data_IF_693216298984
#
_entry.id   IF_693216298984
#
_cell.length_a   1.000
_cell.length_b   1.000
_cell.length_c   1.000
_cell.angle_alpha   90.00
_cell.angle_beta   90.00
_cell.angle_gamma   90.00
#
_symmetry.space_group_name_H-M   'P 1'
#
loop_
_entity.id
_entity.type
_entity.pdbx_description
1 polymer ?
#
# COMPACT_ATOMS: atom_id res chain seq x y z
N UNK A 1 -53.32 -51.74 -3.85
CA UNK A 1 -53.50 -51.05 -2.64
C UNK A 1 -51.67 -50.46 -2.04
N UNK A 2 -52.05 -49.02 -1.41
CA UNK A 2 -51.03 -48.91 -0.31
C UNK A 2 -49.75 -48.35 -1.29
N UNK A 3 -49.73 -47.07 -1.77
CA UNK A 3 -47.93 -46.10 -1.78
C UNK A 3 -48.34 -45.82 -0.50
N UNK A 4 -46.67 -46.32 0.06
CA UNK A 4 -45.69 -45.46 1.13
C UNK A 4 -44.03 -46.24 0.59
N UNK A 5 -43.47 -45.10 1.05
CA UNK A 5 -42.91 -43.50 0.46
C UNK A 5 -41.92 -43.29 0.23
N UNK A 6 -41.65 -42.18 -0.53
CA UNK A 6 -39.84 -41.60 -0.03
C UNK A 6 -39.94 -40.51 -0.45
N UNK A 7 -39.48 -39.49 0.94
CA UNK A 7 -39.29 -37.88 1.11
C UNK A 7 -38.38 -37.90 2.49
N UNK A 8 -37.85 -38.29 2.70
CA UNK A 8 -36.76 -37.57 4.26
C UNK A 8 -35.57 -37.08 3.58
N UNK A 9 -34.87 -36.00 2.73
CA UNK A 9 -33.59 -35.67 2.60
C UNK A 9 -33.99 -33.94 2.18
N UNK A 10 -34.46 -33.39 3.10
CA UNK A 10 -34.90 -31.64 2.88
C UNK A 10 -35.14 -31.01 3.79
N UNK A 11 -33.94 -30.99 5.00
CA UNK A 11 -34.41 -29.90 6.61
C UNK A 11 -32.90 -29.41 6.74
N UNK A 12 -32.02 -29.43 6.39
CA UNK A 12 -30.75 -29.22 7.01
C UNK A 12 -30.17 -27.34 6.12
N UNK A 13 -30.31 -26.38 5.59
CA UNK A 13 -29.32 -26.26 4.68
C UNK A 13 -30.15 -24.43 5.55
N UNK A 14 -30.67 -24.00 6.32
CA UNK A 14 -31.26 -23.39 7.13
C UNK A 14 -30.32 -22.93 8.28
N UNK A 15 -29.48 -23.58 8.59
CA UNK A 15 -28.67 -23.32 9.67
C UNK A 15 -27.72 -22.28 9.85
N UNK A 16 -27.17 -22.43 8.56
CA UNK A 16 -25.96 -21.25 8.51
C UNK A 16 -26.51 -19.74 8.00
N UNK A 17 -27.70 -19.11 7.25
CA UNK A 17 -28.29 -18.24 6.79
C UNK A 17 -27.53 -16.90 8.24
N UNK A 18 -26.59 -16.28 7.42
CA UNK A 18 -26.13 -14.87 8.62
C UNK A 18 -27.84 -13.70 8.71
N UNK A 19 -28.04 -14.04 10.10
CA UNK A 19 -29.22 -13.27 10.15
C UNK A 19 -28.53 -11.87 10.54
N UNK A 20 -29.32 -11.16 9.82
CA UNK A 20 -28.81 -9.62 9.58
C UNK A 20 -29.47 -8.65 11.04
N UNK A 21 -28.94 -9.03 11.82
CA UNK A 21 -29.92 -7.97 13.24
C UNK A 21 -29.09 -6.92 13.26
N UNK A 22 -29.50 -6.06 13.04
CA UNK A 22 -28.96 -4.79 13.10
C UNK A 22 -29.26 -4.42 14.76
N UNK A 23 -29.01 -5.42 15.83
CA UNK A 23 -29.48 -4.83 17.09
C UNK A 23 -28.63 -5.57 17.48
N UNK A 24 -27.62 -4.73 18.61
CA UNK A 24 -26.15 -4.64 18.94
C UNK A 24 -26.36 -5.42 20.70
N UNK A 25 -26.94 -6.56 20.38
CA UNK A 25 -27.07 -7.89 21.61
C UNK A 25 -25.46 -7.87 21.82
N UNK A 26 -25.08 -7.51 23.29
CA UNK A 26 -23.66 -7.96 23.23
C UNK A 26 -23.42 -9.30 23.37
N UNK A 27 -22.63 -10.07 22.76
CA UNK A 27 -22.93 -11.95 22.40
C UNK A 27 -21.98 -11.84 23.84
N UNK A 28 -22.23 -12.92 24.55
CA UNK A 28 -21.32 -13.35 26.22
C UNK A 28 -20.00 -13.07 25.14
N UNK A 29 -19.54 -13.60 24.25
CA UNK A 29 -17.92 -13.77 23.07
C UNK A 29 -17.35 -12.54 24.05
N UNK A 30 -17.61 -11.37 23.87
CA UNK A 30 -17.05 -10.37 24.23
C UNK A 30 -17.17 -9.71 25.94
N UNK A 31 -17.77 -10.24 26.65
CA UNK A 31 -17.41 -10.03 28.01
C UNK A 31 -16.35 -10.85 28.85
N UNK A 32 -15.66 -10.05 29.47
CA UNK A 32 -14.68 -10.88 30.64
C UNK A 32 -15.40 -11.72 30.99
N UNK A 33 -15.07 -12.75 31.76
CA UNK A 33 -15.19 -14.43 32.60
C UNK A 33 -15.73 -13.68 33.46
N UNK A 34 -16.48 -13.78 34.79
CA UNK A 34 -16.13 -13.37 35.98
C UNK A 34 -15.44 -14.74 36.92
N UNK A 35 -14.01 -14.42 37.38
CA UNK A 35 -13.37 -15.30 37.85
C UNK A 35 -13.52 -15.06 39.09
N UNK A 36 -13.95 -14.06 39.76
CA UNK A 36 -14.36 -14.14 41.05
C UNK A 36 -14.90 -15.14 42.23
N UNK A 37 -15.38 -16.65 41.97
CA UNK A 37 -15.77 -17.44 42.39
C UNK A 37 -15.07 -18.05 42.36
N UNK A 38 -14.03 -18.72 41.24
CA UNK A 38 -13.08 -19.48 41.72
C UNK A 38 -11.53 -18.86 42.01
N UNK A 39 -11.57 -17.52 42.34
CA UNK A 39 -10.20 -17.09 43.07
C UNK A 39 -10.88 -17.28 44.35
N UNK A 40 -11.98 -17.02 44.83
CA UNK A 40 -13.01 -17.50 46.44
C UNK A 40 -12.14 -19.05 46.79
N UNK A 41 -13.10 -19.74 45.66
CA UNK A 41 -12.29 -21.29 45.80
C UNK A 41 -10.71 -21.79 46.07
N UNK A 42 -10.22 -20.96 44.99
CA UNK A 42 -8.54 -21.06 45.49
C UNK A 42 -7.72 -20.46 46.72
N UNK A 43 -8.86 -19.51 46.50
CA UNK A 43 -8.23 -19.25 48.24
C UNK A 43 -8.57 -19.80 49.56
N UNK A 44 -10.15 -20.49 49.45
CA UNK A 44 -10.44 -21.18 50.08
C UNK A 44 -9.68 -22.82 50.42
N UNK A 45 -9.33 -23.17 49.02
CA UNK A 45 -8.85 -24.55 48.78
C UNK A 45 -7.02 -24.20 49.62
N UNK A 46 -6.71 -23.02 49.46
CA UNK A 46 -5.05 -22.98 49.97
C UNK A 46 -5.39 -22.72 51.34
N UNK A 47 -6.28 -22.13 51.79
CA UNK A 47 -6.04 -22.22 53.38
C UNK A 47 -6.71 -23.29 54.16
N UNK A 48 -7.55 -24.04 53.69
CA UNK A 48 -7.87 -25.49 53.94
C UNK A 48 -6.63 -26.73 53.88
N UNK A 49 -5.78 -26.55 52.76
CA UNK A 49 -5.03 -27.82 52.46
C UNK A 49 -3.51 -27.30 52.67
N UNK A 50 -3.16 -26.49 52.39
CA UNK A 50 -2.29 -25.25 52.04
C UNK A 50 -1.41 -24.75 50.44
N UNK A 51 -1.11 -23.80 50.41
CA UNK A 51 -0.43 -23.34 49.47
C UNK A 51 -0.11 -24.35 48.22
N UNK A 52 1.29 -24.83 48.79
CA UNK A 52 1.31 -26.17 47.83
C UNK A 52 0.49 -27.52 47.62
N UNK A 53 -0.72 -27.89 48.29
CA UNK A 53 -1.44 -28.90 47.99
C UNK A 53 -1.82 -28.85 46.65
N UNK A 54 -2.02 -30.28 46.22
CA UNK A 54 -2.42 -30.70 45.01
C UNK A 54 -4.02 -29.86 44.85
N UNK A 55 -4.80 -29.92 45.44
CA UNK A 55 -6.34 -29.37 45.77
C UNK A 55 -5.83 -27.34 45.47
N UNK A 56 -5.48 -27.16 45.94
CA UNK A 56 -5.08 -25.62 45.76
C UNK A 56 -4.43 -25.62 44.05
N UNK A 57 -3.39 -26.21 43.82
CA UNK A 57 -2.78 -26.20 42.49
C UNK A 57 -3.52 -26.28 41.61
N UNK A 58 -4.91 -27.57 41.66
CA UNK A 58 -5.93 -27.52 40.47
C UNK A 58 -7.09 -26.39 41.02
N UNK A 59 -7.35 -25.51 41.89
CA UNK A 59 -7.61 -24.79 41.95
C UNK A 59 -7.94 -23.49 40.99
N UNK A 60 -6.29 -23.35 41.43
CA UNK A 60 -5.27 -22.21 40.45
C UNK A 60 -5.38 -22.44 39.10
N UNK A 61 -4.98 -23.58 38.62
CA UNK A 61 -5.54 -23.67 37.69
C UNK A 61 -6.91 -23.41 36.53
N UNK A 62 -7.66 -23.79 37.44
CA UNK A 62 -9.04 -23.22 37.19
C UNK A 62 -9.24 -21.87 37.23
N UNK A 63 -8.76 -21.02 37.84
CA UNK A 63 -8.34 -19.66 38.10
C UNK A 63 -7.78 -18.89 36.31
N UNK A 64 -6.46 -19.50 36.45
CA UNK A 64 -5.59 -19.26 35.19
C UNK A 64 -6.45 -19.64 33.56
N UNK A 65 -7.14 -20.72 33.59
CA UNK A 65 -7.84 -21.23 32.45
C UNK A 65 -8.76 -20.07 32.32
N UNK A 66 -9.58 -19.44 33.05
CA UNK A 66 -10.67 -18.47 32.93
C UNK A 66 -10.04 -17.17 33.07
N UNK A 67 -8.64 -16.78 33.27
CA UNK A 67 -8.63 -15.71 32.86
C UNK A 67 -7.48 -15.36 31.46
N UNK A 68 -7.08 -17.09 31.36
CA UNK A 68 -6.66 -16.83 29.83
C UNK A 68 -7.69 -16.90 28.63
N UNK A 69 -8.76 -17.17 28.89
CA UNK A 69 -10.47 -17.01 28.36
C UNK A 69 -10.13 -15.84 27.59
N UNK A 70 -10.34 -14.88 28.95
CA UNK A 70 -10.24 -13.16 28.78
C UNK A 70 -9.87 -12.38 27.68
N UNK A 71 -10.52 -12.67 26.54
CA UNK A 71 -10.44 -12.01 25.26
C UNK A 71 -10.60 -10.55 25.33
N UNK A 72 -11.15 -10.05 26.45
CA UNK A 72 -10.98 -8.38 26.57
C UNK A 72 -10.13 -7.28 26.60
N UNK A 73 -8.63 -7.83 26.44
CA UNK A 73 -7.65 -7.18 25.69
C UNK A 73 -7.65 -6.99 24.20
N UNK A 74 -8.47 -7.91 23.43
CA UNK A 74 -8.19 -7.84 22.16
C UNK A 74 -9.61 -7.09 21.37
N UNK A 75 -10.31 -6.72 22.61
CA UNK A 75 -11.96 -6.26 22.21
C UNK A 75 -11.82 -4.75 22.87
N UNK A 76 -10.51 -4.28 23.49
CA UNK A 76 -10.05 -2.98 23.56
C UNK A 76 -10.71 -2.02 22.45
N UNK A 77 -11.65 -0.88 22.53
CA UNK A 77 -11.64 -0.05 21.22
C UNK A 77 -10.16 0.48 21.14
N UNK A 78 -10.45 0.82 19.42
CA UNK A 78 -8.60 1.16 18.93
C UNK A 78 -8.47 2.08 19.79
N UNK A 79 -7.02 2.44 20.75
CA UNK A 79 -6.93 3.35 21.13
C UNK A 79 -6.82 5.05 20.37
N UNK A 80 -7.61 6.16 20.69
CA UNK A 80 -7.34 7.25 19.91
C UNK A 80 -6.03 7.84 20.06
N UNK A 81 -5.09 7.77 19.52
CA UNK A 81 -3.90 7.82 19.31
C UNK A 81 -4.13 9.37 18.88
N UNK A 82 -4.05 10.40 19.69
CA UNK A 82 -3.71 11.76 19.09
C UNK A 82 -2.76 11.89 17.89
N UNK A 83 -1.66 11.51 17.88
CA UNK A 83 -0.43 11.33 17.47
C UNK A 83 -0.91 10.89 16.04
N UNK A 84 -1.35 9.11 16.07
CA UNK A 84 -1.80 8.67 15.06
C UNK A 84 -3.20 9.17 13.70
N UNK A 85 -4.08 10.10 14.50
CA UNK A 85 -5.05 11.29 13.89
C UNK A 85 -4.28 12.72 13.90
N UNK A 86 -3.09 13.28 14.23
CA UNK A 86 -2.37 13.90 13.83
C UNK A 86 -2.00 13.53 12.99
N UNK A 87 -1.17 12.63 12.17
CA UNK A 87 -0.33 12.29 11.48
C UNK A 87 -1.17 12.02 10.17
N UNK A 88 -2.28 11.64 10.41
CA UNK A 88 -3.46 11.23 8.80
C UNK A 88 -3.79 12.25 8.70
N UNK A 89 -4.08 13.65 9.70
CA UNK A 89 -4.37 14.97 8.87
C UNK A 89 -3.74 15.65 8.43
N UNK A 90 -2.31 15.64 8.74
CA UNK A 90 -0.69 16.09 8.00
C UNK A 90 -0.55 15.34 6.54
N UNK A 91 -0.74 14.00 6.85
CA UNK A 91 -0.52 13.15 5.31
C UNK A 91 -1.88 13.83 4.22
N UNK A 92 -2.85 14.17 4.19
CA UNK A 92 -3.88 14.39 4.13
C UNK A 92 -3.74 15.77 3.61
N UNK A 93 -3.04 16.57 4.20
CA UNK A 93 -2.59 18.16 4.21
C UNK A 93 -1.61 18.11 2.88
N UNK A 94 -0.59 17.12 2.78
CA UNK A 94 0.45 17.05 2.10
C UNK A 94 -0.51 16.94 0.72
N UNK A 95 -1.32 15.90 0.71
CA UNK A 95 -2.11 15.54 -0.76
C UNK A 95 -2.69 16.33 -1.21
N UNK A 96 -3.24 17.34 -0.55
CA UNK A 96 -4.21 18.21 -1.10
C UNK A 96 -3.20 19.19 -1.80
N UNK A 97 -2.20 19.69 -0.89
CA UNK A 97 -1.10 20.42 -1.71
C UNK A 97 -0.27 19.61 -3.23
N UNK A 98 -0.07 18.49 -2.90
CA UNK A 98 0.39 18.09 -4.24
C UNK A 98 -0.55 18.16 -5.55
N UNK A 99 -1.70 18.12 -5.29
CA UNK A 99 -3.25 18.21 -5.88
C UNK A 99 -3.34 19.41 -6.56
N UNK A 100 -2.90 20.51 -5.64
CA UNK A 100 -3.00 21.75 -6.27
C UNK A 100 -1.54 22.12 -6.99
N UNK A 101 -0.87 21.39 -6.67
CA UNK A 101 0.86 21.69 -7.74
C UNK A 101 0.71 21.18 -8.78
N UNK A 102 0.42 19.83 -8.73
CA UNK A 102 0.16 19.34 -10.21
C UNK A 102 -1.14 20.04 -10.79
N UNK A 103 -1.86 20.25 -10.67
CA UNK A 103 -3.19 21.45 -11.61
C UNK A 103 -2.20 22.52 -11.70
N UNK A 104 -1.58 22.81 -11.27
CA UNK A 104 -0.68 24.07 -11.45
C UNK A 104 0.09 23.62 -12.83
N UNK A 105 0.86 22.90 -12.32
CA UNK A 105 1.74 22.01 -13.67
C UNK A 105 0.87 21.92 -14.81
N UNK A 106 -0.04 21.30 -14.52
CA UNK A 106 -1.14 20.89 -15.57
C UNK A 106 -1.23 22.10 -16.66
N UNK A 107 -1.66 23.13 -16.03
CA UNK A 107 -1.99 24.17 -16.30
C UNK A 107 -0.77 25.20 -17.49
N UNK A 108 0.42 25.23 -16.73
CA UNK A 108 1.40 25.54 -17.15
C UNK A 108 2.07 24.50 -18.20
N UNK A 109 1.50 23.34 -18.30
CA UNK A 109 2.09 22.29 -19.50
C UNK A 109 0.90 22.53 -20.29
N UNK A 110 -0.34 23.01 -20.31
CA UNK A 110 -1.03 23.10 -21.25
C UNK A 110 -0.76 24.51 -22.02
N UNK A 111 -0.69 25.89 -20.75
CA UNK A 111 -0.07 26.88 -21.94
C UNK A 111 0.94 27.39 -22.79
N UNK A 112 2.27 25.53 -22.18
CA UNK A 112 3.09 25.56 -22.79
C UNK A 112 2.76 24.74 -24.50
N UNK A 113 1.78 24.09 -24.41
CA UNK A 113 1.11 23.04 -25.69
C UNK A 113 0.77 24.50 -26.47
N UNK A 114 0.23 25.36 -25.77
CA UNK A 114 -0.17 26.79 -26.59
C UNK A 114 0.93 27.55 -27.33
N UNK A 115 1.99 27.64 -26.87
CA UNK A 115 3.25 28.13 -27.49
C UNK A 115 3.60 26.78 -28.26
N UNK A 116 3.75 27.36 -29.60
CA UNK A 116 4.72 26.75 -30.51
C UNK A 116 5.94 27.82 -30.56
N UNK A 117 6.61 26.63 -29.77
CA UNK A 117 8.08 26.81 -29.52
C UNK A 117 8.21 26.20 -30.84
N UNK A 118 9.30 27.00 -31.88
CA UNK A 118 10.16 26.47 -32.78
C UNK A 118 10.89 24.93 -32.22
N UNK A 119 10.72 23.84 -32.39
CA UNK A 119 11.15 22.60 -32.31
C UNK A 119 12.77 23.09 -32.17
N UNK A 120 13.51 23.37 -31.19
CA UNK A 120 15.19 23.42 -31.17
C UNK A 120 15.45 22.15 -31.86
N UNK A 121 16.14 22.45 -33.42
CA UNK A 121 16.69 21.19 -33.77
C UNK A 121 18.06 20.74 -33.26
N UNK A 122 17.75 20.04 -32.06
CA UNK A 122 18.82 18.95 -31.25
C UNK A 122 20.00 18.02 -32.52
N UNK A 123 20.00 19.20 -33.08
CA UNK A 123 21.68 18.40 -34.35
C UNK A 123 22.85 18.18 -32.92
N UNK A 124 23.34 17.05 -33.03
CA UNK A 124 24.17 16.19 -32.27
C UNK A 124 24.60 16.54 -31.06
N UNK A 125 24.18 15.68 -30.14
CA UNK A 125 25.09 14.39 -29.50
C UNK A 125 24.63 13.11 -28.98
N UNK A 126 24.33 12.36 -29.87
CA UNK A 126 24.41 10.97 -29.45
C UNK A 126 24.09 9.66 -30.77
N UNK A 127 24.96 9.28 -31.05
CA UNK A 127 25.07 8.70 -32.25
C UNK A 127 24.83 6.81 -31.96
N UNK A 128 23.40 6.73 -31.29
CA UNK A 128 23.20 5.54 -30.30
C UNK A 128 21.64 5.00 -30.49
N UNK A 129 20.49 5.60 -31.34
CA UNK A 129 19.27 5.29 -31.09
C UNK A 129 18.69 4.36 -31.98
N UNK A 130 19.14 3.56 -32.69
CA UNK A 130 19.01 2.55 -33.78
C UNK A 130 18.09 0.60 -32.99
N UNK A 131 19.03 0.69 -31.79
CA UNK A 131 19.59 -0.52 -30.91
C UNK A 131 18.56 -0.95 -30.13
N UNK A 132 18.41 0.50 -29.41
CA UNK A 132 16.98 0.69 -28.34
C UNK A 132 15.55 0.49 -29.45
N UNK A 133 15.86 1.08 -30.38
CA UNK A 133 14.14 1.40 -30.56
C UNK A 133 13.99 0.06 -31.86
N UNK A 134 14.76 -0.82 -31.69
CA UNK A 134 14.59 -2.54 -32.51
C UNK A 134 14.24 -3.02 -31.32
N UNK A 135 15.11 -2.79 -29.79
CA UNK A 135 14.59 -3.76 -28.87
C UNK A 135 13.01 -3.04 -28.55
N UNK A 136 12.90 -1.87 -28.54
CA UNK A 136 11.19 -1.61 -28.23
C UNK A 136 10.27 -1.89 -29.06
N UNK A 137 10.34 -2.14 -30.50
CA UNK A 137 9.77 -2.59 -31.37
C UNK A 137 9.77 -4.39 -31.12
N UNK A 138 10.63 -4.94 -30.93
CA UNK A 138 10.49 -6.19 -30.62
C UNK A 138 9.51 -6.62 -29.50
N UNK A 139 9.73 -6.14 -28.56
CA UNK A 139 9.05 -5.90 -27.13
C UNK A 139 7.49 -5.99 -27.31
N UNK A 140 7.22 -4.88 -28.42
CA UNK A 140 5.97 -4.58 -28.40
C UNK A 140 5.14 -5.67 -29.31
N UNK A 141 5.88 -5.94 -29.97
CA UNK A 141 5.44 -6.91 -31.30
C UNK A 141 5.21 -8.29 -30.59
N UNK A 142 6.31 -8.76 -29.57
CA UNK A 142 6.35 -10.05 -29.08
C UNK A 142 4.90 -9.48 -27.49
N UNK A 143 4.91 -8.52 -27.27
CA UNK A 143 3.26 -8.32 -26.32
C UNK A 143 1.86 -8.20 -27.09
N UNK A 144 1.93 -7.70 -28.11
CA UNK A 144 1.14 -7.83 -28.71
C UNK A 144 0.61 -9.29 -29.38
N UNK A 145 0.96 -9.83 -30.03
CA UNK A 145 1.02 -11.58 -30.64
C UNK A 145 1.16 -12.60 -29.82
N UNK A 146 2.00 -12.74 -28.38
CA UNK A 146 1.85 -12.95 -27.13
C UNK A 146 1.11 -13.12 -26.10
N UNK A 147 0.43 -11.83 -26.12
CA UNK A 147 -0.06 -11.01 -24.65
C UNK A 147 1.32 -10.74 -23.65
N UNK A 148 0.99 -9.46 -22.91
CA UNK A 148 1.83 -8.94 -21.81
C UNK A 148 1.74 -10.33 -20.89
N UNK A 149 1.36 -10.74 -20.27
CA UNK A 149 2.29 -12.16 -19.51
C UNK A 149 2.85 -13.40 -19.89
N UNK A 150 3.38 -13.66 -21.23
CA UNK A 150 3.54 -14.47 -22.08
C UNK A 150 5.52 -14.76 -21.71
N UNK A 151 6.36 -16.14 -21.63
CA UNK A 151 7.90 -16.05 -21.76
C UNK A 151 8.36 -15.23 -23.17
N UNK A 152 7.38 -14.87 -24.16
CA UNK A 152 8.25 -14.29 -25.24
C UNK A 152 8.29 -12.83 -24.93
N UNK A 153 7.40 -12.18 -24.57
CA UNK A 153 7.01 -11.06 -24.09
C UNK A 153 8.06 -10.55 -23.10
N UNK A 154 8.01 -11.21 -21.63
CA UNK A 154 9.04 -10.72 -20.84
C UNK A 154 10.78 -10.83 -21.27
N UNK A 155 11.24 -12.18 -22.19
CA UNK A 155 12.86 -12.25 -23.18
C UNK A 155 12.92 -10.91 -23.75
N UNK A 156 11.59 -10.31 -24.46
CA UNK A 156 11.77 -9.17 -25.33
C UNK A 156 11.79 -8.00 -24.68
N UNK A 157 11.36 -7.74 -23.12
CA UNK A 157 11.52 -6.69 -22.52
C UNK A 157 12.87 -6.40 -21.67
N UNK A 158 13.39 -8.11 -21.41
CA UNK A 158 14.88 -7.88 -20.52
C UNK A 158 15.70 -7.61 -21.73
N UNK A 159 15.67 -7.89 -23.20
CA UNK A 159 16.79 -7.16 -24.37
C UNK A 159 16.24 -5.86 -24.09
N UNK A 160 15.28 -5.56 -23.83
CA UNK A 160 15.47 -3.74 -23.74
C UNK A 160 16.14 -2.92 -22.69
N UNK A 161 15.65 -4.21 -21.07
CA UNK A 161 16.53 -3.61 -20.33
C UNK A 161 18.61 -3.98 -20.07
N UNK A 162 18.41 -4.80 -21.42
CA UNK A 162 19.88 -5.01 -21.50
C UNK A 162 20.93 -3.98 -22.11
N UNK A 163 19.70 -4.01 -23.15
CA UNK A 163 20.24 -2.74 -23.97
C UNK A 163 19.99 -1.26 -23.17
N UNK A 164 19.66 -0.97 -22.33
CA UNK A 164 19.55 0.32 -21.73
C UNK A 164 20.35 0.01 -20.79
N UNK A 165 20.67 -0.96 -19.74
CA UNK A 165 21.98 -1.01 -19.06
C UNK A 165 23.09 -1.07 -19.87
N UNK A 166 23.63 -1.35 -21.14
CA UNK A 166 24.58 -1.17 -22.03
C UNK A 166 24.91 0.16 -22.03
N UNK A 167 23.45 0.55 -22.87
CA UNK A 167 23.89 2.92 -22.66
C UNK A 167 24.51 3.64 -21.76
N UNK A 168 23.67 2.63 -20.48
CA UNK A 168 24.02 3.51 -18.96
C UNK A 168 25.74 3.43 -18.35
N UNK A 169 26.16 2.66 -19.34
CA UNK A 169 28.05 2.83 -19.11
C UNK A 169 28.51 3.52 -19.30
N UNK A 170 27.86 4.70 -20.41
CA UNK A 170 28.58 6.64 -20.46
C UNK A 170 28.09 6.82 -18.92
N UNK A 171 27.24 6.83 -18.15
CA UNK A 171 27.23 6.76 -16.58
C UNK A 171 28.41 7.23 -15.80
N UNK A 172 29.33 6.41 -16.06
CA UNK A 172 30.82 6.18 -15.77
C UNK A 172 32.08 7.52 -16.32
N UNK A 173 31.38 7.83 -17.19
CA UNK A 173 31.66 9.88 -17.29
C UNK A 173 31.96 10.36 -16.31
N UNK A 174 33.15 11.64 -16.25
CA UNK A 174 33.54 12.28 -15.38
C UNK A 174 32.57 13.39 -15.04
N UNK A 175 32.38 13.72 -14.02
CA UNK A 175 31.20 14.28 -13.04
C UNK A 175 30.83 15.70 -14.61
N UNK A 176 29.53 16.01 -14.04
CA UNK A 176 29.12 16.86 -15.20
C UNK A 176 29.16 18.28 -14.93
N UNK A 177 30.18 18.74 -14.11
CA UNK A 177 30.41 20.17 -12.87
C UNK A 177 30.73 20.79 -14.03
N UNK A 178 31.60 20.84 -15.18
CA UNK A 178 32.24 21.77 -15.80
C UNK A 178 31.64 22.19 -17.08
N UNK A 179 30.98 21.06 -17.96
CA UNK A 179 30.58 21.54 -19.26
C UNK A 179 28.92 21.58 -19.56
N UNK A 180 28.16 20.94 -18.63
CA UNK A 180 27.00 21.45 -18.38
C UNK A 180 26.07 22.97 -18.15
N UNK A 181 27.01 23.76 -16.92
CA UNK A 181 27.04 24.89 -16.29
C UNK A 181 27.77 25.69 -17.55
N UNK A 182 28.12 26.11 -18.53
CA UNK A 182 28.21 27.44 -19.73
C UNK A 182 27.04 27.44 -20.47
N UNK A 183 26.49 26.40 -20.80
CA UNK A 183 25.04 26.88 -21.55
C UNK A 183 24.11 27.33 -20.85
N UNK A 184 24.14 26.54 -19.34
CA UNK A 184 23.15 26.80 -18.28
C UNK A 184 22.81 28.10 -17.93
N UNK A 185 24.28 28.80 -17.98
CA UNK A 185 24.69 30.04 -17.52
C UNK A 185 24.23 31.16 -18.69
N UNK A 186 24.41 30.52 -20.14
CA UNK A 186 24.03 31.88 -20.97
C UNK A 186 22.54 31.74 -20.85
N UNK A 187 21.61 30.21 -20.79
CA UNK A 187 20.52 30.02 -20.76
C UNK A 187 19.85 31.18 -19.72
N UNK A 188 20.19 31.42 -18.52
CA UNK A 188 20.29 32.18 -17.61
C UNK A 188 20.02 33.69 -17.67
N UNK A 189 21.66 34.22 -17.95
CA UNK A 189 21.55 35.18 -18.56
C UNK A 189 20.61 35.53 -19.80
N UNK A 190 20.06 34.93 -20.98
CA UNK A 190 18.87 35.10 -21.82
C UNK A 190 17.25 35.34 -21.09
N UNK A 191 17.11 34.33 -19.98
CA UNK A 191 16.10 34.32 -19.05
C UNK A 191 15.93 35.56 -18.24
N UNK A 192 17.10 35.90 -17.66
CA UNK A 192 17.13 37.67 -17.12
C UNK A 192 16.75 38.86 -18.47
N UNK A 193 17.82 38.95 -18.93
CA UNK A 193 17.43 39.38 -20.46
C UNK A 193 15.73 39.92 -20.58
N UNK A 194 15.24 38.50 -20.71
CA UNK A 194 13.24 38.66 -21.60
C UNK A 194 12.75 38.48 -20.21
N UNK A 195 12.65 38.73 -19.09
CA UNK A 195 12.26 39.11 -17.79
C UNK A 195 12.69 40.89 -17.92
N UNK A 196 13.82 41.38 -18.08
CA UNK A 196 13.73 42.65 -18.42
C UNK A 196 13.25 43.22 -19.20
N UNK A 197 13.02 42.62 -20.18
CA UNK A 197 12.34 43.26 -21.65
C UNK A 197 10.54 43.12 -21.42
N UNK A 198 10.05 42.24 -20.52
CA UNK A 198 8.80 42.09 -19.62
C UNK A 198 8.18 43.10 -18.68
N UNK A 199 9.66 43.34 -17.85
CA UNK A 199 9.01 44.53 -16.96
C UNK A 199 9.25 46.02 -17.14
N UNK A 200 10.27 46.12 -18.21
CA UNK A 200 9.88 47.12 -18.92
C UNK A 200 8.83 47.54 -19.85
N UNK A 201 7.53 47.11 -19.84
CA UNK A 201 6.87 47.52 -20.58
C UNK A 201 5.19 47.84 -19.81
#
# INVERSE_FOLDING_TARGET
MKLISVAILASTASAFAPSTSHGGRSTALFGRVDSTGAIEAALEASKKFGAASPEAALAWEIVEELDASDNSAASKPALKDAEYEGKVKALSQMLDKTKDELHQMKKLADDLKGVKLAQPSVTASAPDEPAMHRALASARAATEEFGANSVEAKLAWETVEEVAASTSADAIRAPLDEECLIELIEGCEALEKFKAALESR
#
